data_IF_308661090638
#
_entry.id   IF_308661090638
#
_cell.length_a   1.000
_cell.length_b   1.000
_cell.length_c   1.000
_cell.angle_alpha   90.00
_cell.angle_beta   90.00
_cell.angle_gamma   90.00
#
_symmetry.space_group_name_H-M   'P 1'
#
loop_
_entity.id
_entity.type
_entity.pdbx_description
1 polymer ?
#
# COMPACT_ATOMS: atom_id res chain seq x y z
N UNK A 1 -12.95 3.31 34.33
CA UNK A 1 -13.17 2.74 32.66
C UNK A 1 -11.70 3.24 32.23
N UNK A 2 -10.82 2.84 31.93
CA UNK A 2 -9.39 2.93 31.10
C UNK A 2 -10.09 3.00 29.65
N UNK A 3 -9.97 4.98 29.44
CA UNK A 3 -9.84 5.19 27.88
C UNK A 3 -8.96 4.21 27.39
N UNK A 4 -9.56 3.46 26.45
CA UNK A 4 -8.59 2.60 25.11
C UNK A 4 -8.18 4.12 24.67
N UNK A 5 -6.79 4.19 24.10
CA UNK A 5 -6.44 5.23 23.04
C UNK A 5 -7.25 4.48 22.01
N UNK A 6 -8.03 5.29 21.62
CA UNK A 6 -8.81 4.91 20.21
C UNK A 6 -7.97 5.46 18.87
N UNK A 7 -6.74 6.02 19.15
CA UNK A 7 -6.13 6.13 18.30
C UNK A 7 -5.21 5.87 17.40
N UNK A 8 -4.20 4.53 17.82
CA UNK A 8 -3.53 4.22 16.86
C UNK A 8 -3.95 2.46 16.64
N UNK A 9 -3.98 2.35 15.08
CA UNK A 9 -4.19 1.24 15.23
C UNK A 9 -3.13 0.22 15.38
N UNK A 10 -3.55 -0.68 16.75
CA UNK A 10 -2.83 -1.56 16.98
C UNK A 10 -2.59 -3.13 16.28
N UNK A 11 -1.12 -4.04 16.63
CA UNK A 11 -0.84 -4.56 15.70
C UNK A 11 -1.58 -5.76 16.04
N UNK A 12 -2.08 -6.30 17.06
CA UNK A 12 -3.44 -7.05 17.10
C UNK A 12 -4.70 -6.73 16.08
N UNK A 13 -5.19 -5.41 16.06
CA UNK A 13 -6.13 -5.07 15.03
C UNK A 13 -5.24 -5.02 13.47
N UNK A 14 -4.10 -5.01 13.32
CA UNK A 14 -3.33 -5.42 11.69
C UNK A 14 -3.77 -7.09 11.82
N UNK A 15 -3.06 -7.59 12.76
CA UNK A 15 -3.34 -8.92 12.72
C UNK A 15 -4.84 -9.78 12.40
N UNK A 16 -5.84 -8.94 13.24
CA UNK A 16 -7.42 -9.44 12.92
C UNK A 16 -7.58 -9.48 11.63
N UNK A 17 -7.37 -8.05 10.51
CA UNK A 17 -7.52 -7.65 9.38
C UNK A 17 -6.92 -8.98 8.57
N UNK A 18 -5.57 -9.34 8.91
CA UNK A 18 -5.24 -10.54 7.98
C UNK A 18 -5.57 -11.66 7.72
N UNK A 19 -5.82 -11.87 9.51
CA UNK A 19 -6.67 -13.02 9.70
C UNK A 19 -7.61 -13.14 9.34
N UNK A 20 -8.63 -12.47 9.55
CA UNK A 20 -9.99 -12.52 9.04
C UNK A 20 -10.08 -13.11 7.05
N UNK A 21 -8.77 -12.74 6.62
CA UNK A 21 -9.02 -12.79 4.71
C UNK A 21 -8.42 -14.08 4.89
N UNK A 22 -7.35 -14.80 5.73
CA UNK A 22 -7.09 -16.20 5.47
C UNK A 22 -5.49 -16.09 5.04
N UNK A 23 -4.96 -14.88 4.81
CA UNK A 23 -3.64 -14.74 4.26
C UNK A 23 -2.84 -14.86 5.03
N UNK A 24 -1.41 -15.03 4.58
CA UNK A 24 -0.35 -15.60 5.05
C UNK A 24 0.07 -14.33 5.33
N UNK A 25 0.90 -14.28 6.88
CA UNK A 25 1.91 -12.85 7.14
C UNK A 25 3.22 -13.37 8.23
N UNK A 26 4.20 -12.82 7.69
CA UNK A 26 5.29 -13.00 8.66
C UNK A 26 5.59 -11.90 9.41
N UNK A 27 5.96 -11.70 10.46
CA UNK A 27 6.02 -10.76 11.39
C UNK A 27 7.96 -10.49 11.70
N UNK A 28 8.62 -9.74 11.73
CA UNK A 28 9.55 -9.51 12.00
C UNK A 28 9.98 -8.56 12.97
N UNK A 29 10.82 -8.45 14.18
CA UNK A 29 10.77 -7.71 15.06
C UNK A 29 12.22 -7.44 15.55
N UNK A 30 12.67 -6.35 15.89
CA UNK A 30 13.73 -6.00 16.02
C UNK A 30 13.96 -4.68 16.87
N UNK A 31 15.56 -4.55 16.84
CA UNK A 31 16.19 -3.34 16.91
C UNK A 31 17.12 -2.49 16.33
N UNK A 32 16.68 -1.64 15.58
CA UNK A 32 17.53 -0.83 14.78
C UNK A 32 18.85 0.13 15.74
N UNK A 33 20.24 -0.50 15.87
CA UNK A 33 21.14 -0.27 16.98
C UNK A 33 21.72 1.41 16.28
N UNK A 34 21.69 2.04 14.89
CA UNK A 34 22.31 2.71 14.35
C UNK A 34 20.82 4.02 14.49
N UNK A 35 19.65 3.75 14.92
CA UNK A 35 18.78 4.95 15.04
C UNK A 35 18.04 4.08 16.71
N UNK A 36 18.62 3.46 16.64
CA UNK A 36 18.79 3.32 18.44
C UNK A 36 17.11 3.15 18.86
N UNK A 37 16.14 2.67 17.98
CA UNK A 37 14.71 2.61 18.09
C UNK A 37 14.20 0.70 17.80
N UNK A 38 13.26 0.45 18.46
CA UNK A 38 12.62 -0.22 17.96
C UNK A 38 11.76 -0.62 16.74
N UNK A 39 11.75 -1.40 15.48
CA UNK A 39 10.89 -1.58 15.01
C UNK A 39 9.67 -2.77 14.63
N UNK A 40 8.89 -2.84 14.03
CA UNK A 40 8.37 -4.18 13.57
C UNK A 40 7.72 -4.02 12.39
N UNK A 41 8.03 -4.70 11.52
CA UNK A 41 7.70 -5.21 10.04
C UNK A 41 6.85 -6.38 9.62
N UNK A 42 5.74 -5.93 9.28
CA UNK A 42 4.74 -7.36 8.70
C UNK A 42 4.42 -6.99 7.08
N UNK A 43 4.88 -8.44 6.59
CA UNK A 43 4.83 -8.72 5.24
C UNK A 43 3.44 -9.63 5.06
N UNK A 44 2.50 -9.16 4.48
CA UNK A 44 1.43 -9.90 4.20
C UNK A 44 1.25 -10.65 2.32
N UNK A 45 1.37 -11.86 2.33
CA UNK A 45 1.30 -12.43 1.36
C UNK A 45 -0.13 -13.31 0.36
N UNK A 46 -0.26 -12.88 -0.95
CA UNK A 46 -1.20 -13.48 -1.29
C UNK A 46 -0.36 -14.21 -2.93
N UNK A 47 -0.45 -15.29 -3.14
CA UNK A 47 0.35 -15.91 -3.63
C UNK A 47 1.68 -15.28 -4.46
N UNK A 48 2.41 -14.57 -5.13
CA UNK A 48 3.25 -13.61 -5.58
C UNK A 48 3.31 -12.40 -5.07
N UNK A 49 2.22 -12.20 -4.58
CA UNK A 49 2.19 -10.65 -4.16
C UNK A 49 2.28 -10.73 -2.91
N UNK A 50 3.07 -9.38 -2.08
CA UNK A 50 3.87 -8.66 -1.00
C UNK A 50 2.90 -7.60 -1.34
N UNK A 51 2.63 -7.12 0.05
CA UNK A 51 2.13 -5.86 0.91
C UNK A 51 3.21 -5.92 2.09
N UNK A 52 3.67 -4.95 2.43
CA UNK A 52 4.59 -5.11 3.67
C UNK A 52 4.47 -3.61 4.13
N UNK A 53 4.70 -3.57 5.80
CA UNK A 53 4.03 -2.58 6.24
C UNK A 53 5.32 -2.18 7.76
N UNK A 54 6.01 -1.07 7.81
CA UNK A 54 7.01 -0.59 8.74
C UNK A 54 5.76 -0.08 9.77
N UNK A 55 5.68 -0.56 10.68
CA UNK A 55 5.36 -0.09 11.84
C UNK A 55 6.07 0.33 13.19
N UNK A 56 6.91 1.64 12.79
CA UNK A 56 8.15 2.37 14.01
C UNK A 56 6.25 3.72 14.28
N UNK A 57 7.25 4.94 14.43
CA UNK A 57 7.32 6.23 15.28
C UNK A 57 5.86 6.78 13.94
N UNK A 58 6.23 6.33 12.74
CA UNK A 58 5.24 6.69 11.49
C UNK A 58 4.69 4.63 10.80
N UNK A 59 3.68 5.31 10.41
CA UNK A 59 3.18 3.22 9.74
C UNK A 59 3.42 3.84 8.04
N UNK A 60 4.25 2.92 7.81
CA UNK A 60 4.25 2.89 6.49
C UNK A 60 3.87 1.77 5.36
N UNK A 61 2.98 1.82 4.55
CA UNK A 61 2.68 0.80 3.59
C UNK A 61 3.44 0.92 2.16
N UNK A 62 4.50 -0.21 2.30
CA UNK A 62 4.85 -0.49 0.73
C UNK A 62 3.84 -1.12 -0.37
N UNK A 63 3.75 -0.95 -1.08
CA UNK A 63 2.86 -1.53 -2.53
C UNK A 63 3.00 -1.31 -3.78
N UNK A 64 3.95 -2.36 -4.16
CA UNK A 64 4.08 -2.19 -5.65
C UNK A 64 5.02 -0.61 -6.07
N UNK A 65 4.57 0.05 -6.91
CA UNK A 65 5.44 1.55 -6.89
C UNK A 65 5.25 2.75 -5.70
N UNK A 66 4.18 1.87 -5.14
CA UNK A 66 3.46 3.40 -3.83
C UNK A 66 3.81 2.73 -3.04
N UNK A 67 4.00 3.95 -1.90
CA UNK A 67 4.40 3.77 -0.47
C UNK A 67 3.14 5.04 0.24
N UNK A 68 2.56 4.54 1.16
CA UNK A 68 1.85 6.12 2.41
C UNK A 68 2.30 5.73 3.08
N UNK A 69 2.61 6.92 3.99
CA UNK A 69 2.68 7.31 4.92
C UNK A 69 1.93 7.75 6.11
N UNK A 70 1.62 7.13 7.27
CA UNK A 70 0.84 7.84 8.07
C UNK A 70 1.05 7.66 9.56
N UNK A 71 1.12 9.27 10.16
CA UNK A 71 1.63 9.91 11.38
C UNK A 71 0.69 8.89 12.28
N UNK A 72 1.48 8.29 13.45
CA UNK A 72 0.65 7.40 14.57
C UNK A 72 0.17 8.41 15.47
N UNK A 73 0.24 9.72 15.44
CA UNK A 73 -0.17 11.13 16.44
C UNK A 73 -1.54 11.74 16.19
N UNK A 74 -2.15 11.32 14.32
CA UNK A 74 -2.42 11.77 13.72
C UNK A 74 -4.37 10.76 13.48
N UNK A 75 -5.10 11.43 14.08
CA UNK A 75 -6.29 10.10 14.50
C UNK A 75 -6.72 9.84 12.78
N UNK A 76 -6.62 10.64 12.16
CA UNK A 76 -7.00 11.03 10.80
C UNK A 76 -6.26 10.19 9.68
N UNK A 77 -4.91 10.49 10.24
CA UNK A 77 -3.67 8.80 9.34
C UNK A 77 -3.75 7.69 10.06
N UNK A 78 -3.94 7.68 11.53
CA UNK A 78 -4.63 6.33 11.11
C UNK A 78 -5.96 5.36 11.42
N UNK A 79 -7.55 6.56 11.01
CA UNK A 79 -8.06 6.07 10.38
C UNK A 79 -7.66 5.70 8.54
N UNK A 80 -6.95 6.42 7.87
CA UNK A 80 -6.57 6.38 6.44
C UNK A 80 -5.70 4.98 6.36
N UNK A 81 -4.95 4.79 7.20
CA UNK A 81 -3.73 3.62 6.90
C UNK A 81 -5.10 2.42 7.43
N UNK A 82 -5.94 2.29 8.37
CA UNK A 82 -6.78 1.09 8.21
C UNK A 82 -7.48 1.06 6.80
N UNK A 83 -8.24 1.98 6.41
CA UNK A 83 -8.97 1.82 5.37
C UNK A 83 -8.01 1.28 3.82
N UNK A 84 -6.65 1.68 3.72
CA UNK A 84 -6.32 1.39 2.65
C UNK A 84 -5.38 -0.20 2.79
N UNK A 85 -5.27 0.13 3.85
CA UNK A 85 -4.75 -1.69 4.28
C UNK A 85 -6.00 -2.59 4.20
N UNK A 86 -7.33 -2.15 4.38
CA UNK A 86 -8.71 -3.20 4.16
C UNK A 86 -8.84 -2.79 2.78
N UNK A 87 -8.87 -1.85 2.04
CA UNK A 87 -8.78 -2.31 0.34
C UNK A 87 -7.99 -2.20 -0.37
N UNK A 88 -6.19 -2.49 0.04
CA UNK A 88 -5.53 -3.31 -0.46
C UNK A 88 -5.96 -4.50 -0.39
N UNK A 89 -5.72 -4.99 0.85
CA UNK A 89 -5.63 -6.76 0.84
C UNK A 89 -7.29 -7.00 0.29
N UNK A 90 -8.38 -5.93 -0.34
CA UNK A 90 -9.44 -6.93 -0.42
C UNK A 90 -9.62 -6.17 -2.09
N UNK A 91 -8.16 -5.87 -2.58
CA UNK A 91 -7.92 -5.35 -4.25
C UNK A 91 -9.04 -4.54 -4.47
N UNK A 92 -9.75 -3.71 -3.77
CA UNK A 92 -10.70 -2.56 -3.83
C UNK A 92 -9.71 -1.31 -4.12
N UNK A 93 -8.84 -1.01 -3.95
CA UNK A 93 -7.66 -0.12 -4.77
C UNK A 93 -6.24 -1.05 -4.80
N UNK A 94 -5.72 -0.37 -6.21
CA UNK A 94 -4.53 -0.96 -6.80
C UNK A 94 -3.33 0.04 -6.46
N UNK A 95 -1.94 -0.32 -6.12
CA UNK A 95 -0.68 0.70 -6.53
C UNK A 95 -0.83 1.10 -8.13
N UNK A 96 -1.21 1.73 -8.13
CA UNK A 96 -0.76 3.17 -9.73
C UNK A 96 0.69 3.62 -10.00
N UNK A 97 1.40 2.76 -10.82
CA UNK A 97 2.83 3.14 -11.52
C UNK A 97 2.76 3.49 -12.68
N UNK A 98 2.99 4.88 -12.83
CA UNK A 98 3.02 5.69 -13.98
C UNK A 98 4.50 6.07 -14.68
N UNK A 99 4.98 5.61 -15.94
CA UNK A 99 5.92 6.14 -16.76
C UNK A 99 5.78 6.51 -17.82
N UNK A 100 6.54 6.60 -18.45
CA UNK A 100 6.96 7.63 -19.87
C UNK A 100 8.26 6.61 -20.39
N UNK A 101 8.11 6.05 -21.78
CA UNK A 101 9.53 5.76 -22.25
C UNK A 101 9.83 6.63 -23.54
N UNK A 102 11.33 7.05 -23.34
CA UNK A 102 12.07 7.83 -23.75
C UNK A 102 13.62 7.05 -24.55
N UNK A 103 13.97 6.53 -25.52
CA UNK A 103 14.84 6.10 -26.12
C UNK A 103 15.08 4.37 -25.55
N UNK A 104 13.64 3.84 -25.60
CA UNK A 104 14.00 2.27 -24.99
C UNK A 104 14.03 2.26 -23.68
N UNK A 105 14.01 3.42 -23.16
CA UNK A 105 14.30 3.17 -21.63
C UNK A 105 13.00 3.63 -21.01
N UNK A 106 11.77 3.05 -19.66
CA UNK A 106 10.98 3.18 -19.05
C UNK A 106 11.67 4.17 -18.06
N UNK A 107 10.79 5.49 -17.85
CA UNK A 107 11.36 6.18 -16.62
C UNK A 107 9.98 6.67 -15.82
N UNK A 108 10.05 6.34 -14.39
CA UNK A 108 9.10 6.62 -13.70
C UNK A 108 8.97 7.91 -13.49
N UNK A 109 7.27 8.09 -13.61
CA UNK A 109 6.69 9.54 -13.49
C UNK A 109 6.11 10.04 -11.96
N UNK A 110 5.88 9.03 -11.91
CA UNK A 110 5.02 8.77 -10.48
C UNK A 110 4.42 7.70 -10.08
N UNK A 111 3.46 7.37 -8.73
CA UNK A 111 2.75 6.15 -8.14
C UNK A 111 2.02 6.93 -6.90
N UNK A 112 0.87 5.96 -7.01
CA UNK A 112 -0.53 6.83 -5.98
C UNK A 112 -1.27 5.44 -5.85
N UNK A 113 -2.23 5.58 -5.21
CA UNK A 113 -3.80 4.60 -4.85
C UNK A 113 -4.97 5.18 -5.76
N UNK A 114 -5.27 4.10 -6.36
CA UNK A 114 -6.47 3.92 -7.12
C UNK A 114 -7.39 3.23 -6.87
N UNK A 115 -8.63 3.93 -7.24
CA UNK A 115 -10.41 2.67 -7.15
C UNK A 115 -10.18 1.37 -8.09
N UNK A 116 -10.28 0.50 -7.99
CA UNK A 116 -10.49 -0.28 -9.15
C UNK A 116 -11.58 0.02 -10.13
N UNK A 117 -12.76 -0.05 -9.36
CA UNK A 117 -13.98 1.04 -10.60
C UNK A 117 -13.32 2.37 -11.79
N UNK A 118 -12.16 2.68 -11.07
CA UNK A 118 -11.46 4.39 -12.02
C UNK A 118 -10.71 3.74 -13.26
N UNK A 119 -10.38 2.49 -13.07
CA UNK A 119 -9.55 2.12 -14.10
C UNK A 119 -9.62 2.30 -15.69
N UNK A 120 -9.93 2.86 -15.97
CA UNK A 120 -10.11 2.99 -17.38
C UNK A 120 -8.80 3.51 -18.19
N UNK A 121 -9.04 3.22 -19.44
CA UNK A 121 -7.67 4.03 -20.05
C UNK A 121 -8.69 5.75 -20.11
N UNK A 122 -9.50 6.24 -20.06
CA UNK A 122 -9.93 7.66 -20.83
C UNK A 122 -9.50 8.56 -19.51
N UNK A 123 -10.12 7.20 -18.16
CA UNK A 123 -9.31 8.00 -16.91
C UNK A 123 -7.85 8.71 -16.77
N UNK A 124 -6.96 7.75 -17.18
CA UNK A 124 -5.84 7.70 -17.25
C UNK A 124 -5.56 8.55 -18.33
N UNK A 125 -5.92 8.78 -19.58
CA UNK A 125 -5.35 9.66 -20.67
C UNK A 125 -5.46 11.22 -19.56
N UNK A 126 -6.99 11.30 -19.30
CA UNK A 126 -7.07 12.73 -18.69
C UNK A 126 -6.32 13.11 -17.63
N UNK A 127 -5.97 12.40 -17.05
CA UNK A 127 -4.92 12.57 -15.93
C UNK A 127 -3.41 12.80 -16.26
N UNK A 128 -3.15 11.94 -16.94
CA UNK A 128 -1.38 11.50 -17.13
C UNK A 128 -1.06 12.16 -18.47
N UNK A 129 -2.07 12.06 -19.46
CA UNK A 129 -1.44 12.37 -20.97
C UNK A 129 -1.59 11.76 -21.92
N UNK A 130 -1.54 11.48 -22.92
CA UNK A 130 -1.02 10.08 -23.83
C UNK A 130 0.67 9.95 -23.60
N UNK A 131 1.04 8.95 -24.25
CA UNK A 131 2.29 8.43 -24.07
C UNK A 131 2.52 7.24 -22.98
N UNK A 132 2.01 7.54 -21.69
CA UNK A 132 2.24 6.76 -20.72
C UNK A 132 2.05 5.46 -20.42
N UNK A 133 2.55 5.01 -20.02
CA UNK A 133 2.70 3.55 -19.43
C UNK A 133 2.30 3.50 -17.71
N UNK A 134 0.60 2.94 -18.19
CA UNK A 134 -0.07 3.17 -16.30
C UNK A 134 0.06 1.59 -16.11
N UNK A 135 0.98 1.09 -14.99
CA UNK A 135 0.84 0.27 -14.10
C UNK A 135 -0.15 -0.16 -13.03
N UNK A 136 -1.33 -0.77 -13.21
CA UNK A 136 -1.68 -1.28 -11.67
C UNK A 136 -1.74 -2.57 -11.30
N UNK A 137 -1.11 -2.41 -10.00
CA UNK A 137 -0.83 -3.60 -9.23
C UNK A 137 -1.55 -3.95 -8.22
N UNK A 138 -2.76 -4.84 -8.16
CA UNK A 138 -3.52 -5.40 -7.13
C UNK A 138 -2.83 -6.73 -6.16
N UNK A 139 -3.49 -6.20 -5.10
CA UNK A 139 -3.24 -7.52 -3.63
C UNK A 139 -3.43 -8.54 -4.59
N UNK A 140 -4.56 -9.08 -5.08
CA UNK A 140 -4.89 -10.11 -6.25
C UNK A 140 -3.98 -9.49 -7.38
N UNK A 141 -2.96 -10.22 -7.80
CA UNK A 141 -2.41 -10.29 -8.88
C UNK A 141 -3.32 -10.88 -10.21
N UNK A 142 -4.07 -11.38 -9.81
CA UNK A 142 -5.09 -11.67 -11.48
C UNK A 142 -5.70 -10.42 -11.75
N UNK A 143 -6.27 -9.47 -11.10
CA UNK A 143 -6.50 -8.30 -11.20
C UNK A 143 -5.44 -7.33 -12.05
N UNK A 144 -4.25 -7.58 -11.96
CA UNK A 144 -3.51 -6.79 -12.26
C UNK A 144 -3.69 -5.92 -13.59
N UNK A 145 -3.29 -4.93 -14.60
CA UNK A 145 -3.38 -4.57 -16.03
C UNK A 145 -2.24 -3.37 -15.98
N UNK A 146 -1.98 -3.44 -17.43
CA UNK A 146 -1.73 -2.40 -17.84
C UNK A 146 -2.21 -1.73 -19.32
N UNK A 147 -2.01 -0.48 -18.71
CA UNK A 147 -2.74 0.61 -20.10
C UNK A 147 -1.70 1.02 -20.71
N UNK A 148 -1.72 1.67 -22.12
CA UNK A 148 -0.76 2.50 -23.17
C UNK A 148 -1.64 3.92 -23.18
N UNK A 149 -1.74 4.86 -23.00
CA UNK A 149 -2.46 6.46 -22.74
C UNK A 149 -2.46 6.41 -24.12
#
# INVERSE_FOLDING_TARGET
>A
MKYRNNTVVTIEEIREIIDRRGLTSQIKEGFDIQKEEHFTYIEVFHGDTKLELDLADEYTIYFGDWHGHYYTDEINDMREFRRDLENLLDSKICSVGCFREKNDVENWCGSFIEFKENLDREYFLRKYGGESIIRCKFFDETLNREFLT
#
